data_IF_721233030931
#
_entry.id   IF_721233030931
#
_cell.length_a   1.000
_cell.length_b   1.000
_cell.length_c   1.000
_cell.angle_alpha   90.00
_cell.angle_beta   90.00
_cell.angle_gamma   90.00
#
_symmetry.space_group_name_H-M   'P 1'
#
loop_
_entity.id
_entity.type
_entity.pdbx_description
1 polymer ?
#
# COMPACT_ATOMS: atom_id res chain seq x y z
N UNK A 1 38.63 -3.47 15.55
CA UNK A 1 38.31 -2.29 15.81
C UNK A 1 36.97 -2.00 14.70
N UNK A 2 35.77 -1.93 15.21
CA UNK A 2 34.91 -2.07 14.32
C UNK A 2 34.65 -1.13 13.67
N UNK A 3 34.22 -1.18 12.31
CA UNK A 3 33.98 -0.16 11.30
C UNK A 3 33.10 0.72 11.44
N UNK A 4 31.95 0.55 12.06
CA UNK A 4 30.61 1.20 12.67
C UNK A 4 31.34 1.96 13.10
N UNK A 5 32.19 1.90 14.11
CA UNK A 5 32.39 2.18 15.54
C UNK A 5 33.35 3.74 14.56
N UNK A 6 34.53 3.55 13.55
CA UNK A 6 35.35 4.09 12.71
C UNK A 6 34.44 5.30 12.29
N UNK A 7 33.92 4.24 11.20
CA UNK A 7 32.56 5.40 10.77
C UNK A 7 32.00 6.43 11.92
N UNK A 8 31.42 6.54 12.45
CA UNK A 8 30.62 7.45 13.36
C UNK A 8 31.89 8.18 14.27
N UNK A 9 33.05 8.02 14.51
CA UNK A 9 34.03 8.71 14.80
C UNK A 9 34.37 9.54 13.84
N UNK A 10 34.49 9.48 12.70
CA UNK A 10 35.14 10.40 11.42
C UNK A 10 33.60 11.58 11.25
N UNK A 11 32.42 10.86 11.68
CA UNK A 11 31.24 12.10 11.33
C UNK A 11 31.10 12.93 12.21
N UNK A 12 31.51 12.61 13.68
CA UNK A 12 31.60 13.63 14.99
C UNK A 12 32.83 14.42 14.66
N UNK A 13 34.13 14.06 13.92
CA UNK A 13 34.56 14.98 13.87
C UNK A 13 34.53 16.11 12.51
N UNK A 14 33.43 15.58 12.21
CA UNK A 14 33.35 17.09 11.09
C UNK A 14 32.61 17.97 11.40
N UNK A 15 32.88 19.44 10.21
CA UNK A 15 32.23 20.90 10.54
C UNK A 15 30.81 20.48 10.17
N UNK A 16 29.97 21.12 10.68
CA UNK A 16 28.44 20.94 10.69
C UNK A 16 28.27 21.42 9.25
N UNK A 17 28.50 22.38 8.45
CA UNK A 17 28.13 22.40 6.77
C UNK A 17 28.61 21.10 6.10
N UNK A 18 29.68 20.03 6.69
CA UNK A 18 30.05 18.89 5.74
C UNK A 18 29.35 17.67 6.53
N UNK A 19 28.70 17.68 7.64
CA UNK A 19 27.64 16.82 8.38
C UNK A 19 26.57 17.20 7.72
N UNK A 20 26.16 18.35 7.07
CA UNK A 20 25.10 18.35 6.93
C UNK A 20 25.10 18.16 5.26
N UNK A 21 26.34 18.03 4.53
CA UNK A 21 26.43 17.61 3.06
C UNK A 21 26.04 16.09 3.18
N UNK A 22 27.12 15.55 3.83
CA UNK A 22 26.71 13.81 4.42
C UNK A 22 25.52 13.79 4.69
N UNK A 23 24.77 13.98 5.05
CA UNK A 23 23.40 13.89 5.42
C UNK A 23 22.46 13.98 3.78
N UNK A 24 22.73 15.41 3.12
CA UNK A 24 22.17 15.66 2.14
C UNK A 24 22.57 14.38 1.12
N UNK A 25 23.60 13.58 0.78
CA UNK A 25 24.16 12.88 0.23
C UNK A 25 23.03 11.72 0.57
N UNK A 26 23.39 11.73 1.28
CA UNK A 26 22.54 9.97 2.40
C UNK A 26 20.76 10.27 1.77
N UNK A 27 20.35 11.51 1.65
CA UNK A 27 19.56 11.65 1.30
C UNK A 27 19.11 11.25 0.35
N UNK A 28 19.84 11.85 -0.73
CA UNK A 28 20.08 11.58 -1.94
C UNK A 28 20.21 10.14 -2.45
N UNK A 29 20.87 9.23 -2.01
CA UNK A 29 21.41 8.03 -1.80
C UNK A 29 19.73 7.00 -1.55
N UNK A 30 19.06 7.59 -0.69
CA UNK A 30 18.00 7.30 -0.28
C UNK A 30 17.09 7.37 -1.47
N UNK A 31 16.55 6.33 -2.06
CA UNK A 31 15.80 5.46 -3.63
C UNK A 31 14.38 6.87 -3.20
N UNK A 32 14.62 7.80 -3.92
CA UNK A 32 13.81 8.84 -4.11
C UNK A 32 12.52 8.20 -5.31
N UNK A 33 11.73 7.24 -4.18
CA UNK A 33 10.88 6.00 -4.81
C UNK A 33 10.10 6.23 -6.17
N UNK A 34 11.05 5.93 -7.19
CA UNK A 34 10.55 5.72 -8.86
C UNK A 34 10.85 4.55 -8.78
N UNK A 35 10.43 3.60 -7.26
CA UNK A 35 9.64 1.83 -7.76
C UNK A 35 8.22 2.07 -7.42
N UNK A 36 7.45 1.40 -7.98
CA UNK A 36 5.88 1.75 -7.31
C UNK A 36 6.26 1.96 -5.50
N UNK A 37 5.80 2.46 -5.04
CA UNK A 37 6.09 2.25 -3.61
C UNK A 37 5.19 1.64 -3.02
N UNK A 38 4.74 0.83 -3.43
CA UNK A 38 3.80 -0.64 -2.63
C UNK A 38 5.08 -2.08 -2.96
N UNK A 39 5.42 -2.54 -1.40
CA UNK A 39 6.38 -3.25 -1.13
C UNK A 39 4.94 -4.62 -1.24
N UNK A 40 4.16 -4.65 -0.97
CA UNK A 40 3.32 -5.61 -1.34
C UNK A 40 2.06 -5.81 -1.90
N UNK A 41 1.94 -4.84 -3.23
CA UNK A 41 0.84 -4.55 -4.03
C UNK A 41 1.40 -4.17 -5.25
N UNK A 42 0.99 -5.24 -6.47
CA UNK A 42 1.18 -4.99 -7.90
C UNK A 42 0.03 -4.88 -8.53
N UNK A 43 0.37 -4.10 -9.33
CA UNK A 43 -0.76 -3.77 -10.60
C UNK A 43 -0.49 -5.37 -11.50
N UNK A 44 -2.12 -5.55 -11.70
CA UNK A 44 -2.03 -6.89 -13.00
C UNK A 44 -2.71 -6.39 -14.34
N UNK A 45 -2.65 -6.52 -15.24
CA UNK A 45 -3.52 -6.15 -16.48
C UNK A 45 -4.53 -6.46 -16.34
N UNK A 46 -5.26 -5.87 -16.66
CA UNK A 46 -7.06 -5.87 -16.67
C UNK A 46 -7.20 -5.10 -17.93
N UNK A 47 -8.61 -5.08 -18.63
CA UNK A 47 -9.00 -4.49 -19.32
C UNK A 47 -9.49 -3.16 -19.23
N UNK A 48 -9.59 -3.16 -18.17
CA UNK A 48 -10.63 -1.67 -17.56
C UNK A 48 -9.97 -1.26 -15.88
N UNK A 49 -9.88 -2.78 -15.06
CA UNK A 49 -9.42 -2.49 -13.97
C UNK A 49 -7.85 -1.90 -13.50
N UNK A 50 -7.73 -1.10 -12.68
CA UNK A 50 -6.32 -0.47 -11.97
C UNK A 50 -5.98 -0.95 -10.39
N UNK A 51 -7.24 -1.36 -9.91
CA UNK A 51 -7.10 -1.56 -8.18
C UNK A 51 -5.65 -2.47 -8.21
N UNK A 52 -4.95 -2.24 -7.15
CA UNK A 52 -4.17 -3.14 -7.03
C UNK A 52 -3.77 -4.31 -6.37
N UNK A 53 -3.66 -5.60 -6.38
CA UNK A 53 -3.41 -7.03 -6.08
C UNK A 53 -2.29 -7.20 -4.88
N UNK A 54 -2.41 -7.91 -3.97
CA UNK A 54 -1.57 -8.64 -3.21
C UNK A 54 -0.81 -9.21 -3.88
N UNK A 55 0.77 -8.97 -4.03
CA UNK A 55 2.00 -10.14 -4.51
C UNK A 55 1.72 -11.36 -4.25
N UNK A 56 1.90 -12.49 -5.29
CA UNK A 56 1.37 -13.63 -4.93
C UNK A 56 0.05 -14.04 -4.88
N UNK A 57 -0.62 -13.24 -4.71
CA UNK A 57 -2.44 -13.42 -4.22
C UNK A 57 -3.27 -12.94 -5.36
N UNK A 58 -4.59 -13.55 -5.83
CA UNK A 58 -5.29 -13.14 -6.40
C UNK A 58 -6.13 -12.62 -6.26
N UNK A 59 -6.27 -11.83 -4.71
CA UNK A 59 -7.10 -10.84 -3.57
C UNK A 59 -6.42 -9.75 -3.88
N UNK A 60 -7.49 -8.62 -3.80
CA UNK A 60 -7.01 -7.27 -4.21
C UNK A 60 -7.14 -6.82 -2.64
N UNK A 61 -6.11 -5.21 -2.81
CA UNK A 61 -6.53 -4.52 -1.84
C UNK A 61 -7.68 -4.07 -0.90
N UNK A 62 -8.52 -3.68 -1.92
CA UNK A 62 -10.25 -3.42 -1.39
C UNK A 62 -10.95 -4.43 -1.03
N UNK A 63 -10.60 -5.71 -1.37
CA UNK A 63 -11.12 -6.82 -0.53
C UNK A 63 -10.60 -6.97 0.85
N UNK A 64 -9.26 -6.86 1.55
CA UNK A 64 -9.16 -7.30 2.60
C UNK A 64 -9.17 -5.65 3.39
N UNK A 65 -8.76 -4.74 3.07
CA UNK A 65 -9.53 -3.48 3.84
C UNK A 65 -11.23 -3.36 4.23
N UNK A 66 -12.23 -3.83 3.23
CA UNK A 66 -13.33 -3.51 3.02
C UNK A 66 -13.82 -5.02 4.78
N UNK A 67 -13.02 -6.24 4.00
CA UNK A 67 -13.71 -7.23 5.93
C UNK A 67 -12.61 -6.51 6.72
N UNK A 68 -11.28 -5.57 6.55
CA UNK A 68 -11.04 -4.89 7.67
C UNK A 68 -12.03 -4.20 8.77
N UNK A 69 -12.51 -3.51 7.84
CA UNK A 69 -14.04 -2.31 8.18
C UNK A 69 -15.38 -3.02 8.56
N UNK A 70 -15.64 -3.97 8.02
CA UNK A 70 -16.68 -5.09 7.87
C UNK A 70 -16.93 -5.86 9.36
N UNK A 71 -15.11 -6.29 9.39
CA UNK A 71 -15.18 -7.26 11.05
C UNK A 71 -14.73 -6.43 12.16
N UNK A 72 -14.35 -4.49 11.56
CA UNK A 72 -13.76 -3.97 13.04
C UNK A 72 -12.39 -4.88 13.34
N UNK A 73 -11.96 -5.35 12.97
CA UNK A 73 -10.69 -6.02 13.14
C UNK A 73 -9.10 -5.10 13.42
N UNK A 74 -8.03 -5.37 14.75
CA UNK A 74 -7.18 -4.75 14.41
C UNK A 74 -6.22 -5.51 13.15
N UNK A 75 -5.32 -4.71 13.38
CA UNK A 75 -3.90 -5.05 12.57
C UNK A 75 -3.35 -6.27 12.84
N UNK A 76 -3.16 -6.51 13.91
CA UNK A 76 -2.88 -7.67 14.23
C UNK A 76 -4.09 -9.22 13.90
N UNK A 77 -4.55 -8.75 14.21
CA UNK A 77 -6.05 -9.57 13.53
C UNK A 77 -6.14 -9.89 12.23
N UNK A 78 -5.95 -8.91 11.64
CA UNK A 78 -6.31 -8.84 10.33
C UNK A 78 -4.77 -9.31 9.69
N UNK A 79 -3.40 -9.34 9.99
CA UNK A 79 -2.36 -10.05 9.81
C UNK A 79 -2.11 -11.67 9.59
N UNK A 80 -2.85 -12.25 11.05
CA UNK A 80 -3.50 -13.59 11.57
C UNK A 80 -4.26 -14.04 10.55
N UNK A 81 -5.19 -13.64 10.58
CA UNK A 81 -6.82 -13.96 9.50
C UNK A 81 -6.51 -14.04 8.31
N UNK A 82 -5.35 -13.53 7.85
CA UNK A 82 -5.33 -13.23 5.90
C UNK A 82 -4.08 -13.89 6.32
N UNK A 83 -3.12 -14.47 6.70
CA UNK A 83 -1.72 -15.02 6.88
C UNK A 83 -0.76 -13.99 6.20
N UNK A 84 -0.66 -12.85 6.60
CA UNK A 84 0.35 -11.70 6.14
C UNK A 84 0.77 -10.55 7.40
N UNK A 85 2.27 -10.12 6.29
CA UNK A 85 2.71 -9.61 7.80
C UNK A 85 2.23 -8.21 7.94
N UNK A 86 2.57 -7.67 9.08
CA UNK A 86 1.66 -6.72 9.63
C UNK A 86 1.99 -5.12 8.61
N UNK A 87 3.12 -5.16 7.72
CA UNK A 87 3.52 -4.40 6.96
C UNK A 87 2.68 -4.28 6.25
N UNK A 88 2.62 -5.59 5.26
CA UNK A 88 1.25 -5.91 4.26
C UNK A 88 -0.18 -5.07 4.54
N UNK A 89 -0.86 -5.45 5.55
CA UNK A 89 -1.66 -4.86 6.03
C UNK A 89 -1.78 -3.17 6.21
N UNK A 90 -0.54 -2.79 7.02
CA UNK A 90 -0.71 -1.31 6.72
C UNK A 90 -0.80 -0.56 5.17
N UNK A 91 0.26 -1.37 4.15
CA UNK A 91 -0.16 -1.42 2.85
C UNK A 91 -0.86 -1.00 2.46
N UNK A 92 -1.65 -1.83 2.28
CA UNK A 92 -3.50 -2.55 2.07
C UNK A 92 -3.94 -1.14 2.62
N UNK A 93 -3.98 -0.66 3.70
CA UNK A 93 -5.12 0.21 4.39
C UNK A 93 -4.26 1.99 3.74
N UNK A 94 -2.92 2.10 3.74
CA UNK A 94 -2.57 3.00 3.05
C UNK A 94 -2.97 3.20 1.55
N UNK A 95 -2.83 2.42 0.92
CA UNK A 95 -3.47 2.38 -0.75
C UNK A 95 -4.85 2.38 -0.85
N UNK A 96 -5.67 2.35 0.09
CA UNK A 96 -6.98 2.65 0.04
C UNK A 96 -7.65 3.73 0.52
N UNK A 97 -7.01 3.97 1.51
CA UNK A 97 -6.99 5.31 2.38
C UNK A 97 -6.76 6.51 0.95
N UNK A 98 -5.77 6.36 0.22
CA UNK A 98 -5.16 7.17 -0.54
C UNK A 98 -5.98 7.20 -1.76
N UNK A 99 -6.70 6.03 -2.25
CA UNK A 99 -7.16 5.78 -3.61
C UNK A 99 -8.80 5.70 -3.68
N UNK A 100 -9.43 6.11 -2.57
CA UNK A 100 -10.94 6.18 -2.50
C UNK A 100 -11.65 6.36 -3.83
N UNK A 101 -11.12 7.47 -4.61
CA UNK A 101 -11.94 7.73 -5.85
C UNK A 101 -11.25 6.74 -6.50
N UNK A 102 -10.56 6.21 -6.93
CA UNK A 102 -10.17 4.81 -7.93
C UNK A 102 -11.20 3.61 -7.65
N UNK A 103 -11.31 3.17 -6.82
CA UNK A 103 -11.93 2.49 -6.17
C UNK A 103 -13.51 2.85 -6.40
N UNK A 104 -13.92 4.02 -6.07
CA UNK A 104 -15.29 4.23 -6.25
C UNK A 104 -15.75 3.94 -7.48
N UNK A 105 -14.92 4.82 -8.42
CA UNK A 105 -14.69 4.64 -9.88
C UNK A 105 -15.17 3.14 -10.10
N UNK A 106 -14.12 2.14 -10.34
CA UNK A 106 -14.29 1.40 -10.48
C UNK A 106 -15.41 0.25 -9.96
N UNK A 107 -16.07 0.65 -8.67
CA UNK A 107 -17.38 0.14 -8.57
C UNK A 107 -18.43 0.17 -9.46
N UNK A 108 -18.48 1.87 -9.79
CA UNK A 108 -19.21 2.70 -10.68
C UNK A 108 -19.48 1.53 -12.11
N UNK A 109 -18.43 1.54 -12.36
CA UNK A 109 -17.61 1.27 -14.05
C UNK A 109 -18.18 -0.52 -13.41
N UNK A 110 -18.25 -1.13 -12.70
CA UNK A 110 -18.57 -2.52 -12.73
C UNK A 110 -19.91 -2.92 -12.06
N UNK A 111 -20.75 -1.63 -11.43
CA UNK A 111 -22.35 -1.82 -12.21
C UNK A 111 -22.77 -1.11 -13.18
N UNK A 112 -22.30 -0.45 -14.14
CA UNK A 112 -22.38 -0.50 -15.52
C UNK A 112 -22.54 -1.53 -16.19
N UNK A 113 -21.79 -1.74 -16.38
CA UNK A 113 -21.26 -3.55 -17.24
C UNK A 113 -22.35 -4.17 -16.65
N UNK A 114 -22.67 -4.79 -15.19
CA UNK A 114 -23.76 -5.83 -14.91
C UNK A 114 -24.49 -5.56 -15.29
N UNK A 115 -25.27 -3.81 -15.32
CA UNK A 115 -27.09 -3.77 -15.76
C UNK A 115 -26.92 -3.74 -17.37
N UNK A 116 -25.59 -3.82 -17.90
CA UNK A 116 -25.76 -4.06 -19.78
C UNK A 116 -25.75 -5.63 -19.69
N UNK A 117 -25.25 -6.00 -18.93
CA UNK A 117 -25.58 -7.83 -19.20
C UNK A 117 -26.66 -8.48 -18.42
N UNK A 118 -27.63 -7.32 -18.00
CA UNK A 118 -29.04 -7.74 -17.96
C UNK A 118 -28.99 -7.91 -16.14
N UNK A 119 -27.90 -7.73 -15.65
CA UNK A 119 -27.99 -8.13 -13.96
C UNK A 119 -28.72 -6.72 -13.36
N UNK A 120 -29.74 -7.69 -12.90
CA UNK A 120 -30.07 -6.54 -11.86
C UNK A 120 -29.51 -6.55 -10.61
N UNK A 121 -28.98 -5.36 -10.11
CA UNK A 121 -28.46 -5.40 -8.60
C UNK A 121 -29.71 -5.14 -8.13
N UNK A 122 -29.94 -6.10 -6.88
CA UNK A 122 -31.15 -5.27 -5.71
C UNK A 122 -30.62 -4.23 -4.98
N UNK A 123 -31.43 -3.09 -4.55
CA UNK A 123 -31.49 -2.51 -3.67
C UNK A 123 -30.95 -2.78 -2.27
N UNK A 124 -29.81 -2.09 -1.84
CA UNK A 124 -30.39 -2.97 -0.67
C UNK A 124 -31.09 -2.08 0.40
N UNK A 125 -31.69 -3.45 0.70
CA UNK A 125 -32.97 -2.79 1.82
C UNK A 125 -32.44 -2.67 2.89
N UNK A 126 -32.71 -1.50 3.63
CA UNK A 126 -31.97 -0.64 4.90
C UNK A 126 -33.28 -0.50 5.19
N UNK A 127 -33.60 -1.67 6.44
CA UNK A 127 -34.77 -1.83 7.25
C UNK A 127 -34.41 -0.69 8.69
#
# INVERSE_FOLDING_TARGET
>A
MNTEQLLLNKWRTLTPPLQQEVLNFVDSLLPQGSQTQWQYLEERPHSWRKQLYLKGKRIKASVIYSDLIVNQMSLEEAADNWELPLAAIDEVIEYCQTHQELLKQEANEGQKLLAEKGVILEPKTTY
#
